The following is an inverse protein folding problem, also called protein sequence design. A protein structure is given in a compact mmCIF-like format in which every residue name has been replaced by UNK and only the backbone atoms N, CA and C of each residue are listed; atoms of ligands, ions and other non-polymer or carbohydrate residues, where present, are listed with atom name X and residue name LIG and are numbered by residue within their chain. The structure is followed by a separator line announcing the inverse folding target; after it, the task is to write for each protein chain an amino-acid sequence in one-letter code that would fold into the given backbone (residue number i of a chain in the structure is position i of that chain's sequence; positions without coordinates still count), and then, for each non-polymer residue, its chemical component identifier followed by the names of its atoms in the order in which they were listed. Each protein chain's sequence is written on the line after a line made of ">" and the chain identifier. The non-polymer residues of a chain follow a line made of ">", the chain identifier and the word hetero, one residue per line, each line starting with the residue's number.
data_IF_129565314575
#
_entry.id   IF_129565314575
#
_cell.length_a   1.000
_cell.length_b   1.000
_cell.length_c   1.000
_cell.angle_alpha   90.00
_cell.angle_beta   90.00
_cell.angle_gamma   90.00
#
_symmetry.space_group_name_H-M   'P 1'
#
loop_
_entity.id
_entity.type
_entity.pdbx_description
1 polymer ?
#
# COMPACT_ATOMS: atom_id res chain seq x y z
N UNK A 1 -12.29 24.27 22.72
CA UNK A 1 -11.78 25.25 23.35
C UNK A 1 -10.36 24.96 22.61
N UNK A 2 -9.90 26.04 22.12
CA UNK A 2 -8.74 26.04 20.90
C UNK A 2 -7.24 25.21 21.90
N UNK A 3 -6.66 24.64 21.08
CA UNK A 3 -6.00 23.93 21.94
C UNK A 3 -3.65 25.04 21.88
N UNK A 4 -4.33 25.93 21.08
CA UNK A 4 -3.02 26.90 21.08
C UNK A 4 -2.24 27.50 22.03
N UNK A 5 -3.62 28.12 23.01
CA UNK A 5 -3.88 28.83 24.55
C UNK A 5 -2.83 27.61 25.39
N UNK A 6 -2.45 26.84 25.34
CA UNK A 6 -1.43 25.80 26.05
C UNK A 6 -0.41 26.15 25.98
N UNK A 7 0.43 26.78 24.45
CA UNK A 7 1.70 26.70 23.76
C UNK A 7 2.25 28.01 24.36
N UNK A 8 3.85 27.93 24.87
CA UNK A 8 4.35 28.81 25.17
C UNK A 8 4.52 29.78 24.39
N UNK A 9 4.48 29.26 22.72
CA UNK A 9 4.99 30.12 21.86
C UNK A 9 3.51 30.95 21.66
N UNK A 10 2.55 30.41 21.87
CA UNK A 10 1.02 31.51 22.18
C UNK A 10 1.27 32.33 22.88
N UNK A 11 1.76 31.92 24.28
CA UNK A 11 2.65 33.64 24.95
C UNK A 11 3.48 34.37 25.26
N UNK A 12 4.39 33.80 23.93
CA UNK A 12 5.68 34.52 24.27
C UNK A 12 6.49 34.96 22.69
N UNK A 13 5.73 34.46 21.48
CA UNK A 13 6.25 35.00 20.31
C UNK A 13 4.68 35.51 19.33
N UNK A 14 4.49 36.90 18.81
CA UNK A 14 3.67 37.01 18.08
C UNK A 14 4.16 36.63 16.95
N UNK A 15 2.84 36.40 16.56
CA UNK A 15 2.45 35.97 14.88
C UNK A 15 2.77 37.02 13.59
N UNK A 16 3.62 36.99 13.28
CA UNK A 16 4.10 38.02 12.27
C UNK A 16 3.83 37.40 10.73
N UNK A 17 3.27 36.75 10.47
CA UNK A 17 3.12 36.13 9.09
C UNK A 17 1.52 35.88 8.99
N UNK A 18 0.85 36.52 8.05
CA UNK A 18 -0.54 36.37 7.61
C UNK A 18 -0.95 35.43 7.13
N UNK A 19 -2.04 34.69 7.83
CA UNK A 19 -2.63 33.74 7.06
C UNK A 19 -2.80 32.88 5.93
N UNK A 20 -2.56 33.93 5.11
CA UNK A 20 -2.85 33.29 3.37
C UNK A 20 -1.57 33.32 3.26
N UNK A 21 -0.06 33.78 3.64
CA UNK A 21 1.16 33.23 3.59
C UNK A 21 1.42 32.20 3.89
N UNK A 22 0.70 31.54 5.24
CA UNK A 22 0.97 30.46 5.75
C UNK A 22 0.14 29.23 4.89
N UNK A 23 -1.48 30.00 4.28
CA UNK A 23 -2.08 28.83 3.86
C UNK A 23 -0.92 28.38 2.21
N UNK A 24 -0.67 29.20 1.85
CA UNK A 24 -0.38 29.22 0.36
C UNK A 24 0.82 28.64 0.67
N UNK A 25 2.05 28.76 1.82
CA UNK A 25 3.36 27.68 1.53
C UNK A 25 2.94 26.63 2.05
N UNK A 26 1.94 26.37 2.80
CA UNK A 26 1.64 25.04 3.67
C UNK A 26 1.00 24.27 1.97
N UNK A 27 0.10 24.81 1.43
CA UNK A 27 -0.28 24.08 0.05
C UNK A 27 0.93 23.65 -0.82
N UNK A 28 1.55 24.96 -0.96
CA UNK A 28 2.91 24.25 -1.88
C UNK A 28 4.12 23.23 -1.31
N UNK A 29 4.18 23.29 -0.15
CA UNK A 29 5.16 21.79 0.48
C UNK A 29 4.40 20.59 0.60
N UNK A 30 2.90 21.19 0.68
CA UNK A 30 1.51 19.45 0.64
C UNK A 30 2.10 19.10 -0.89
N UNK A 31 2.05 19.94 -2.04
CA UNK A 31 2.42 19.54 -3.15
C UNK A 31 3.56 18.93 -3.60
N UNK A 32 4.89 19.38 -3.18
CA UNK A 32 5.67 19.23 -3.13
C UNK A 32 6.03 17.60 -2.50
N UNK A 33 5.39 17.52 -1.42
CA UNK A 33 5.49 16.31 -0.72
C UNK A 33 4.74 15.15 -0.94
N UNK A 34 3.78 15.40 -2.44
CA UNK A 34 2.72 14.33 -2.58
C UNK A 34 3.37 14.09 -3.83
N UNK A 35 4.14 15.14 -4.96
CA UNK A 35 4.37 15.01 -5.99
C UNK A 35 5.64 13.86 -5.42
N UNK A 36 6.48 14.09 -4.49
CA UNK A 36 8.18 12.71 -4.40
C UNK A 36 7.67 12.07 -3.76
N UNK A 37 6.29 11.73 -3.31
CA UNK A 37 5.81 10.45 -2.70
C UNK A 37 5.22 10.12 -3.81
N UNK A 38 4.59 10.17 -4.85
CA UNK A 38 4.57 10.01 -5.60
C UNK A 38 5.37 9.19 -6.75
N UNK A 39 6.24 10.10 -6.77
CA UNK A 39 7.77 9.33 -7.69
C UNK A 39 8.24 7.65 -6.45
N UNK A 40 8.54 8.05 -5.51
CA UNK A 40 8.91 7.09 -4.69
C UNK A 40 7.87 5.72 -4.36
N UNK A 41 6.60 6.01 -4.33
CA UNK A 41 5.36 4.95 -4.72
C UNK A 41 5.48 4.56 -5.94
N UNK A 42 6.04 5.40 -7.43
CA UNK A 42 5.87 4.69 -8.46
C UNK A 42 7.31 3.76 -8.82
N UNK A 43 8.27 4.50 -8.10
CA UNK A 43 9.42 3.25 -8.21
C UNK A 43 9.39 1.53 -7.34
N UNK A 44 8.47 1.69 -6.83
CA UNK A 44 7.53 0.52 -5.99
C UNK A 44 6.99 -0.63 -7.17
N UNK A 45 6.57 0.16 -8.17
CA UNK A 45 5.98 -0.96 -9.21
C UNK A 45 6.60 -2.13 -9.76
N UNK A 46 5.71 -2.89 -9.55
CA UNK A 46 6.44 -4.51 -10.17
C UNK A 46 7.38 -5.23 -8.84
N UNK A 47 7.13 -4.15 -7.54
CA UNK A 47 7.89 -5.43 -6.40
C UNK A 47 7.06 -6.32 -5.91
N UNK A 48 7.20 -7.05 -5.33
CA UNK A 48 6.90 -8.17 -4.41
C UNK A 48 6.93 -7.37 -3.10
N UNK A 49 5.82 -7.21 -2.36
CA UNK A 49 5.95 -6.59 -0.76
C UNK A 49 4.79 -7.69 -0.12
N UNK A 50 5.61 -7.77 1.14
CA UNK A 50 5.25 -8.06 2.28
C UNK A 50 3.73 -7.16 2.78
N UNK A 51 2.67 -7.29 3.07
CA UNK A 51 1.62 -6.71 3.98
C UNK A 51 1.19 -7.54 4.74
N UNK A 52 0.62 -6.65 6.19
CA UNK A 52 -0.05 -7.37 7.05
C UNK A 52 -1.46 -6.78 6.58
N UNK A 53 -2.43 -7.78 6.96
CA UNK A 53 -3.63 -7.45 6.42
C UNK A 53 -4.65 -6.75 7.81
N UNK A 54 -5.22 -5.49 7.75
CA UNK A 54 -5.70 -5.05 8.42
C UNK A 54 -7.22 -5.04 8.68
N UNK A 55 -7.82 -5.33 7.27
CA UNK A 55 -9.21 -5.81 6.90
C UNK A 55 -10.08 -5.15 5.71
N UNK A 56 -11.16 -5.03 5.30
CA UNK A 56 -11.47 -4.38 4.42
C UNK A 56 -11.42 -2.99 3.88
N UNK A 57 -11.18 -2.48 3.06
CA UNK A 57 -11.41 -1.08 2.50
C UNK A 57 -12.01 0.00 2.77
N UNK A 58 -11.76 1.15 3.47
CA UNK A 58 -13.13 1.70 3.82
C UNK A 58 -13.88 2.30 2.10
N UNK A 59 -13.39 2.42 1.51
CA UNK A 59 -13.69 2.77 0.09
C UNK A 59 -14.39 1.63 -0.94
N UNK A 60 -14.32 0.39 -0.50
CA UNK A 60 -14.62 -0.91 -1.18
C UNK A 60 -14.96 -1.89 -0.45
N UNK A 61 -16.28 -2.48 -0.24
CA UNK A 61 -16.06 -3.94 -0.13
C UNK A 61 -15.50 -5.23 -0.16
N UNK A 62 -14.99 -4.82 -1.57
CA UNK A 62 -14.46 -6.04 -2.09
C UNK A 62 -13.10 -6.25 -2.26
N UNK A 63 -12.50 -4.68 -1.42
CA UNK A 63 -10.97 -4.79 -1.70
C UNK A 63 -10.43 -4.92 0.15
N UNK A 64 -9.49 -5.49 0.25
CA UNK A 64 -8.80 -5.61 1.33
C UNK A 64 -7.77 -4.57 1.59
N UNK A 65 -7.39 -3.95 2.80
CA UNK A 65 -6.45 -3.17 2.64
C UNK A 65 -5.43 -3.64 4.00
N UNK A 66 -4.23 -3.47 3.82
CA UNK A 66 -2.97 -3.98 4.64
C UNK A 66 -1.73 -2.60 4.51
N UNK A 67 -0.56 -3.07 5.57
CA UNK A 67 0.58 -2.03 5.41
C UNK A 67 1.41 -3.14 5.26
N UNK A 68 2.42 -2.50 4.49
CA UNK A 68 4.21 -2.77 4.10
C UNK A 68 4.74 -2.86 5.23
N UNK A 69 6.29 -2.91 5.91
CA UNK A 69 7.09 -2.43 6.38
C UNK A 69 7.06 -1.17 6.75
N UNK A 70 6.94 -0.42 5.23
CA UNK A 70 7.14 1.10 5.28
C UNK A 70 5.53 2.19 6.00
N UNK A 71 4.88 0.89 6.72
CA UNK A 71 3.39 1.39 6.93
C UNK A 71 2.68 2.32 5.93
N UNK A 72 3.30 1.88 4.60
CA UNK A 72 2.39 2.20 3.64
C UNK A 72 1.09 1.73 3.32
N UNK A 73 0.17 2.08 3.12
CA UNK A 73 -1.16 1.42 2.63
C UNK A 73 -1.11 0.49 1.18
N UNK A 74 -1.67 -0.45 1.55
CA UNK A 74 -1.73 -1.23 0.29
C UNK A 74 -2.81 -1.67 0.00
N UNK A 75 -3.95 -1.31 -1.33
CA UNK A 75 -5.30 -2.06 -1.40
C UNK A 75 -5.04 -3.27 -2.17
N UNK A 76 -6.13 -4.29 -2.16
CA UNK A 76 -5.65 -5.47 -3.00
C UNK A 76 -7.43 -6.16 -2.79
N UNK A 77 -7.58 -6.69 -3.94
CA UNK A 77 -8.86 -7.40 -3.52
C UNK A 77 -9.29 -8.62 -2.94
N UNK A 78 -10.50 -8.87 -2.50
CA UNK A 78 -10.58 -9.75 -2.19
C UNK A 78 -11.07 -11.23 -2.11
N UNK A 79 -9.59 -11.66 -3.02
CA UNK A 79 -10.16 -13.04 -3.62
C UNK A 79 -9.40 -14.29 -2.95
N UNK A 80 -9.96 -15.66 -3.12
CA UNK A 80 -8.84 -16.95 -2.93
C UNK A 80 -7.43 -16.80 -3.22
N UNK A 81 -6.05 -16.98 -2.76
CA UNK A 81 -5.45 -17.08 -2.98
C UNK A 81 -4.51 -17.98 -2.25
N UNK A 82 -3.25 -19.09 -2.90
CA UNK A 82 -2.63 -19.83 -2.09
C UNK A 82 -1.96 -19.43 -0.83
N UNK A 83 -2.41 -20.43 0.35
CA UNK A 83 -1.55 -20.39 1.78
C UNK A 83 -0.72 -20.99 1.96
N UNK A 84 0.51 -20.78 2.09
CA UNK A 84 1.74 -21.34 2.24
C UNK A 84 2.13 -21.85 3.41
N UNK A 85 1.37 -21.09 4.73
CA UNK A 85 1.94 -21.46 5.74
C UNK A 85 1.74 -22.97 6.33
N UNK A 86 0.97 -23.78 6.00
CA UNK A 86 1.07 -25.17 6.67
C UNK A 86 0.11 -26.34 5.97
N UNK A 87 -0.79 -25.76 4.82
CA UNK A 87 -1.51 -27.10 3.80
C UNK A 87 -1.82 -26.64 2.45
N UNK A 88 -0.80 -26.13 2.18
CA UNK A 88 -1.05 -25.61 0.57
C UNK A 88 -2.84 -25.47 0.09
N UNK A 89 -3.81 -25.18 1.03
CA UNK A 89 -4.62 -24.29 0.60
C UNK A 89 -4.88 -23.07 -0.38
N UNK A 90 -6.25 -22.92 -0.52
CA UNK A 90 -6.35 -22.00 -1.19
C UNK A 90 -7.59 -21.35 -0.71
N UNK A 91 -7.82 -20.03 0.04
CA UNK A 91 -8.52 -19.32 1.11
C UNK A 91 -7.93 -17.68 0.40
N UNK A 92 -9.29 -17.06 1.20
CA UNK A 92 -9.52 -15.92 1.54
C UNK A 92 -8.13 -15.05 2.49
N UNK A 93 -7.40 -14.11 2.31
CA UNK A 93 -6.83 -13.49 3.72
C UNK A 93 -8.15 -12.64 4.42
N UNK A 94 -7.59 -13.00 5.76
CA UNK A 94 -8.17 -12.48 7.07
C UNK A 94 -7.28 -11.46 7.76
N UNK A 95 -7.60 -10.53 8.32
CA UNK A 95 -7.27 -9.48 9.12
C UNK A 95 -6.08 -10.44 10.32
N UNK A 96 -5.00 -10.19 10.39
CA UNK A 96 -4.18 -10.49 11.05
C UNK A 96 -3.08 -11.44 9.67
N UNK A 97 -3.41 -11.59 9.12
CA UNK A 97 -2.27 -12.50 8.12
C UNK A 97 -1.54 -11.65 6.96
N UNK A 98 -0.46 -12.23 7.20
CA UNK A 98 0.62 -11.82 6.07
C UNK A 98 0.77 -12.19 4.90
N UNK A 99 0.03 -11.68 3.96
CA UNK A 99 0.24 -11.38 2.08
C UNK A 99 1.51 -11.15 1.28
N UNK A 100 1.58 -11.80 0.95
CA UNK A 100 2.67 -11.17 -0.61
C UNK A 100 2.14 -10.85 -1.55
N UNK A 101 2.00 -9.57 -1.98
CA UNK A 101 1.49 -8.78 -3.00
C UNK A 101 2.25 -7.97 -3.55
N UNK A 102 1.66 -8.35 -5.54
CA UNK A 102 2.82 -7.38 -6.19
C UNK A 102 1.93 -6.30 -6.21
N UNK A 103 3.14 -5.27 -6.37
CA UNK A 103 2.49 -3.54 -6.56
C UNK A 103 1.85 -3.78 -8.07
N UNK A 104 0.57 -3.09 -8.41
CA UNK A 104 0.44 -3.03 -10.00
C UNK A 104 0.25 -1.41 -10.37
N UNK A 105 -0.26 -0.89 -9.28
CA UNK A 105 -0.23 0.72 -9.63
C UNK A 105 0.12 1.91 -7.78
N UNK A 106 -0.04 2.62 -8.34
CA UNK A 106 -0.05 3.60 -7.10
C UNK A 106 -0.42 5.38 -7.38
N UNK A 107 -1.29 5.56 -5.92
CA UNK A 107 -1.27 7.32 -5.73
C UNK A 107 -0.10 7.69 -4.62
N UNK A 108 -0.10 8.97 -4.71
CA UNK A 108 0.99 9.43 -3.86
C UNK A 108 0.94 9.17 -2.41
N UNK A 109 -0.16 8.72 -1.58
CA UNK A 109 -0.60 7.93 -0.16
C UNK A 109 -0.94 6.11 -0.03
N UNK A 110 -0.79 5.75 -1.26
CA UNK A 110 -1.73 4.28 -1.10
C UNK A 110 -1.09 3.31 -2.57
N UNK A 111 -0.62 2.48 -2.30
CA UNK A 111 -0.31 1.40 -3.35
C UNK A 111 -1.43 0.51 -3.44
N UNK A 112 -1.21 -0.37 -4.63
CA UNK A 112 -2.42 -1.00 -5.35
C UNK A 112 -1.72 -2.06 -5.94
N UNK A 113 -2.02 -3.52 -5.46
CA UNK A 113 -1.46 -4.47 -5.80
C UNK A 113 -2.39 -5.76 -6.26
N UNK A 114 -2.00 -6.70 -6.32
CA UNK A 114 -2.71 -8.29 -6.59
C UNK A 114 -1.87 -9.11 -5.39
N UNK A 115 -2.79 -9.96 -4.84
CA UNK A 115 -2.44 -10.76 -4.14
C UNK A 115 -1.33 -11.78 -4.23
N UNK A 116 -0.79 -12.54 -4.34
CA UNK A 116 -0.21 -14.03 -4.80
C UNK A 116 -0.47 -14.85 -3.60
N UNK A 117 -0.20 -15.49 -2.00
CA UNK A 117 0.18 -15.80 -1.55
C UNK A 117 -0.22 -15.52 -0.23
N UNK A 118 -0.79 -16.41 0.51
CA UNK A 118 -0.56 -16.18 2.33
C UNK A 118 0.80 -16.93 2.59
N UNK A 119 2.03 -15.88 3.65
CA UNK A 119 2.98 -16.92 4.07
C UNK A 119 3.24 -16.24 5.64
N UNK A 120 4.14 -16.99 6.35
CA UNK A 120 4.62 -16.40 7.33
C UNK A 120 5.90 -15.28 7.14
N UNK A 121 6.09 -14.60 7.83
CA UNK A 121 6.72 -13.35 7.68
C UNK A 121 8.37 -13.66 7.91
N UNK A 122 8.83 -14.61 8.59
CA UNK A 122 9.94 -15.74 8.05
C UNK A 122 10.35 -16.18 7.21
N UNK A 123 9.59 -17.02 6.15
CA UNK A 123 10.01 -17.08 4.83
C UNK A 123 9.85 -16.00 4.17
N UNK A 124 9.35 -15.61 3.93
CA UNK A 124 9.07 -14.19 3.12
C UNK A 124 10.58 -13.56 2.92
N UNK A 125 11.46 -13.48 4.32
CA UNK A 125 12.50 -12.61 4.33
C UNK A 125 13.55 -13.19 3.88
N UNK A 126 13.34 -14.99 4.39
CA UNK A 126 14.31 -15.76 4.38
C UNK A 126 14.41 -16.55 2.61
N UNK A 127 13.23 -16.31 1.79
CA UNK A 127 13.55 -16.12 0.88
C UNK A 127 13.15 -17.67 0.37
N UNK A 128 12.98 -18.59 1.17
CA UNK A 128 12.43 -19.79 1.06
C UNK A 128 11.45 -20.06 -0.33
N UNK A 129 10.03 -19.40 -0.39
CA UNK A 129 9.58 -19.25 -1.06
C UNK A 129 9.72 -18.35 -2.36
N UNK A 130 11.10 -17.79 -2.90
CA UNK A 130 11.43 -16.52 -3.93
C UNK A 130 11.03 -17.48 -5.26
N UNK A 131 11.17 -19.02 -5.42
CA UNK A 131 10.60 -19.41 -6.32
C UNK A 131 9.42 -19.72 -7.17
N UNK A 132 7.79 -19.93 -5.74
CA UNK A 132 6.82 -19.93 -6.43
C UNK A 132 6.19 -18.73 -6.23
N UNK A 133 6.89 -17.55 -5.56
CA UNK A 133 5.90 -16.33 -5.97
C UNK A 133 6.78 -15.62 -6.99
N UNK A 134 7.66 -15.48 -7.66
CA UNK A 134 8.21 -15.63 -9.19
C UNK A 134 7.22 -15.98 -9.95
N UNK A 135 7.15 -17.51 -10.00
CA UNK A 135 6.06 -18.04 -10.64
C UNK A 135 4.64 -17.57 -10.67
N UNK A 136 3.98 -17.42 -9.61
CA UNK A 136 2.96 -16.49 -9.68
C UNK A 136 2.73 -15.30 -10.31
N UNK A 137 3.92 -14.19 -9.81
CA UNK A 137 4.19 -12.94 -10.42
C UNK A 137 3.86 -13.09 -12.21
N UNK A 138 4.74 -14.94 -12.64
CA UNK A 138 4.70 -14.62 -13.97
C UNK A 138 3.18 -15.29 -14.47
N UNK A 139 2.95 -15.90 -13.57
CA UNK A 139 1.18 -16.67 -14.24
C UNK A 139 0.56 -15.66 -14.22
N UNK A 140 0.62 -14.46 -12.96
CA UNK A 140 -0.35 -13.33 -13.12
C UNK A 140 -0.07 -12.35 -14.98
N UNK A 141 1.52 -12.14 -14.92
CA UNK A 141 1.57 -11.68 -16.17
C UNK A 141 0.85 -11.89 -17.62
N UNK A 142 0.97 -13.47 -17.55
CA UNK A 142 0.53 -13.94 -18.61
C UNK A 142 -0.88 -14.00 -18.61
N UNK A 143 -1.30 -14.04 -17.45
CA UNK A 143 -3.28 -13.70 -17.08
C UNK A 143 -3.75 -12.66 -17.76
N UNK A 144 -2.77 -11.56 -17.92
CA UNK A 144 -3.29 -9.83 -17.99
C UNK A 144 -2.85 -9.90 -19.30
N UNK A 145 -2.30 -10.57 -20.27
CA UNK A 145 -1.43 -10.23 -21.58
C UNK A 145 -2.56 -10.89 -22.37
N UNK A 146 -3.27 -11.95 -21.73
CA UNK A 146 -4.11 -12.91 -22.73
C UNK A 146 -5.81 -12.07 -23.03
N UNK A 147 -5.94 -11.32 -22.23
CA UNK A 147 -7.10 -10.52 -22.19
C UNK A 147 -6.89 -8.99 -23.24
N UNK A 148 -6.18 -8.66 -23.71
CA UNK A 148 -6.13 -7.59 -24.64
C UNK A 148 -6.50 -7.46 -26.07
N UNK A 149 -7.04 -8.65 -26.36
CA UNK A 149 -7.44 -9.23 -27.89
C UNK A 149 -8.92 -9.60 -28.20
N UNK A 150 -10.24 -8.04 -27.84
CA UNK A 150 -11.10 -8.88 -28.67
C UNK A 150 -11.77 -7.25 -28.60
N UNK A 151 -11.22 -6.30 -29.61
CA UNK A 151 -12.27 -5.04 -30.38
C UNK A 151 -12.14 -5.38 -31.65
N UNK A 152 -13.11 -6.14 -32.51
CA UNK A 152 -13.59 -5.52 -33.65
C UNK A 152 -14.85 -4.80 -33.55
#
# INVERSE_FOLDING_TARGET
>A
RSRDLKTRAYHRLKDDVPEEVKRERHSRLREYHYSNAFLLNQAQIGEVQLLLVEGVSKRSLTELQGRNNGFTKIIFPDKLIPDLTSSGTVRKPVKGDYVAALVTSCTSTVLRGVPLAILPLQEFYAGTMAEQLSSLVTAHRYSTRGSGNCRT
#
